data_IF_463870632358
#
_entry.id   IF_463870632358
#
_cell.length_a   1.000
_cell.length_b   1.000
_cell.length_c   1.000
_cell.angle_alpha   90.00
_cell.angle_beta   90.00
_cell.angle_gamma   90.00
#
_symmetry.space_group_name_H-M   'P 1'
#
loop_
_entity.id
_entity.type
_entity.pdbx_description
1 polymer ?
#
# COMPACT_ATOMS: atom_id res chain seq x y z
N UNK A 1 -7.01 22.35 41.61
CA UNK A 1 -7.94 22.38 41.29
C UNK A 1 -7.83 21.67 39.80
N UNK A 2 -8.97 20.70 39.90
CA UNK A 2 -8.79 20.26 38.25
C UNK A 2 -9.39 20.67 37.68
N UNK A 3 -8.36 20.72 35.97
CA UNK A 3 -9.28 21.07 35.08
C UNK A 3 -9.34 19.92 34.21
N UNK A 4 -10.51 19.45 33.79
CA UNK A 4 -11.14 18.43 33.04
C UNK A 4 -10.38 18.45 31.80
N UNK A 5 -9.35 17.55 31.26
CA UNK A 5 -9.16 17.75 29.66
C UNK A 5 -9.96 16.16 29.82
N UNK A 6 -10.66 16.13 28.93
CA UNK A 6 -11.30 14.93 28.64
C UNK A 6 -10.00 13.92 27.23
N UNK A 7 -9.46 13.03 28.08
CA UNK A 7 -8.86 12.49 27.34
C UNK A 7 -9.37 11.46 26.93
N UNK A 8 -9.59 11.38 25.54
CA UNK A 8 -10.23 9.81 25.12
C UNK A 8 -8.88 9.26 24.81
N UNK A 9 -8.89 7.99 25.78
CA UNK A 9 -8.65 6.73 25.23
C UNK A 9 -8.02 6.46 24.22
N UNK A 10 -6.25 6.66 24.73
CA UNK A 10 -5.98 6.03 23.56
C UNK A 10 -5.12 4.30 23.94
N UNK A 11 -4.42 3.51 23.32
CA UNK A 11 -4.68 2.52 22.38
C UNK A 11 -5.50 1.14 23.18
N UNK A 12 -6.64 0.79 22.53
CA UNK A 12 -7.68 0.15 23.39
C UNK A 12 -8.88 0.90 24.49
N UNK A 13 -8.69 2.28 23.89
CA UNK A 13 -9.98 2.68 24.52
C UNK A 13 -10.13 3.14 25.67
N UNK A 14 -8.83 3.32 26.52
CA UNK A 14 -8.95 2.92 28.06
C UNK A 14 -10.27 2.06 28.13
N UNK A 15 -10.17 0.89 28.02
CA UNK A 15 -10.33 -0.23 28.48
C UNK A 15 -9.52 -1.33 28.78
N UNK A 16 -10.00 -2.08 29.97
CA UNK A 16 -9.19 -3.50 30.12
C UNK A 16 -8.54 -4.32 28.95
N UNK A 17 -7.25 -4.49 29.10
CA UNK A 17 -6.92 -5.37 28.27
C UNK A 17 -7.68 -6.84 27.87
N UNK A 18 -8.79 -7.44 28.50
CA UNK A 18 -9.33 -8.59 28.89
C UNK A 18 -11.05 -7.95 27.58
N UNK A 19 -11.23 -6.76 27.70
CA UNK A 19 -12.30 -6.13 27.15
C UNK A 19 -12.58 -6.63 25.75
N UNK A 20 -13.34 -7.30 25.87
CA UNK A 20 -14.56 -7.70 24.52
C UNK A 20 -15.71 -7.17 24.54
N UNK A 21 -15.76 -5.89 23.75
CA UNK A 21 -17.37 -5.61 23.30
C UNK A 21 -17.67 -6.94 22.43
N UNK A 22 -18.80 -7.40 23.04
CA UNK A 22 -19.58 -8.82 22.62
C UNK A 22 -20.20 -8.58 21.07
N UNK A 23 -19.06 -7.64 20.24
CA UNK A 23 -19.68 -7.25 19.09
C UNK A 23 -17.98 -7.28 17.75
N UNK A 24 -17.64 -8.85 17.65
CA UNK A 24 -16.98 -9.25 16.88
C UNK A 24 -15.68 -8.86 16.05
N UNK A 25 -15.01 -6.99 16.47
CA UNK A 25 -13.96 -6.62 15.87
C UNK A 25 -13.14 -5.41 17.05
N UNK A 26 -12.40 -5.47 16.69
CA UNK A 26 -11.11 -5.17 17.52
C UNK A 26 -11.50 -3.64 17.35
N UNK A 27 -10.91 -3.13 19.02
CA UNK A 27 -10.83 -1.43 18.72
C UNK A 27 -9.66 -1.11 17.62
N UNK A 28 -9.25 -1.51 17.01
CA UNK A 28 -8.15 -1.22 16.06
C UNK A 28 -8.85 -0.90 14.51
N UNK A 29 -10.22 -2.10 14.56
CA UNK A 29 -10.58 -1.93 12.95
C UNK A 29 -11.31 -0.21 13.07
N UNK A 30 -10.79 0.23 11.85
CA UNK A 30 -11.87 1.66 11.61
C UNK A 30 -13.37 0.89 11.11
N UNK A 31 -14.42 1.56 12.01
CA UNK A 31 -15.54 1.73 11.86
C UNK A 31 -16.07 1.19 10.22
N UNK A 32 -16.79 -0.21 10.38
CA UNK A 32 -16.92 -0.58 9.35
C UNK A 32 -17.29 0.15 7.75
N UNK A 33 -15.96 0.23 7.50
CA UNK A 33 -15.80 1.04 6.16
C UNK A 33 -16.38 -1.07 5.36
N UNK A 34 -17.67 -0.72 5.18
CA UNK A 34 -18.50 -1.99 4.31
C UNK A 34 -17.76 -1.31 3.05
N UNK A 35 -16.63 -2.13 2.78
CA UNK A 35 -15.99 -2.27 1.68
C UNK A 35 -17.04 -3.15 0.30
N UNK A 36 -17.21 -2.11 -0.21
CA UNK A 36 -18.13 -2.82 -1.95
C UNK A 36 -17.00 -4.43 -1.90
N UNK A 37 -17.99 -5.51 -1.66
CA UNK A 37 -17.61 -6.93 -2.01
C UNK A 37 -17.05 -6.65 -3.76
N UNK A 38 -15.79 -6.58 -3.98
CA UNK A 38 -15.32 -6.72 -5.50
C UNK A 38 -15.40 -8.01 -5.83
N UNK A 39 -15.77 -8.50 -7.11
CA UNK A 39 -15.01 -10.34 -7.45
C UNK A 39 -14.04 -9.93 -8.06
N UNK A 40 -13.34 -11.63 -8.22
CA UNK A 40 -12.41 -11.60 -8.56
C UNK A 40 -11.48 -10.96 -9.63
N UNK A 41 -12.59 -11.13 -10.65
CA UNK A 41 -12.57 -10.27 -12.16
C UNK A 41 -12.08 -8.78 -12.08
N UNK A 42 -13.60 -8.17 -11.15
CA UNK A 42 -12.88 -6.53 -10.77
C UNK A 42 -11.40 -6.60 -10.16
N UNK A 43 -10.99 -7.34 -8.87
CA UNK A 43 -9.54 -7.48 -8.11
C UNK A 43 -8.59 -7.46 -9.44
N UNK A 44 -8.73 -8.58 -10.52
CA UNK A 44 -7.73 -8.27 -11.69
C UNK A 44 -7.74 -7.34 -12.95
N UNK A 45 -8.81 -6.95 -12.92
CA UNK A 45 -9.24 -5.38 -13.58
C UNK A 45 -8.12 -4.46 -12.85
N UNK A 46 -8.56 -4.07 -11.52
CA UNK A 46 -7.99 -3.23 -10.25
C UNK A 46 -6.14 -3.17 -10.49
N UNK A 47 -5.78 -4.76 -10.79
CA UNK A 47 -4.35 -5.18 -10.34
C UNK A 47 -4.03 -4.64 -11.59
N UNK A 48 -4.30 -5.00 -13.11
CA UNK A 48 -3.75 -4.37 -13.78
C UNK A 48 -3.91 -3.01 -14.27
N UNK A 49 -4.87 -2.10 -14.12
CA UNK A 49 -4.98 -1.11 -14.13
C UNK A 49 -3.72 -0.04 -13.06
N UNK A 50 -3.81 -0.85 -12.03
CA UNK A 50 -2.48 -0.07 -11.12
C UNK A 50 -1.27 -0.48 -11.50
N UNK A 51 -0.80 -1.76 -12.18
CA UNK A 51 0.67 -1.96 -12.75
C UNK A 51 0.61 -1.18 -13.97
N UNK A 52 -0.74 -0.65 -14.73
CA UNK A 52 -0.07 0.41 -16.11
C UNK A 52 0.15 2.13 -15.63
N UNK A 53 -0.70 2.13 -14.11
CA UNK A 53 -0.23 3.45 -13.19
C UNK A 53 1.16 3.69 -13.04
N UNK A 54 1.38 2.59 -12.53
CA UNK A 54 3.07 2.48 -12.39
C UNK A 54 4.01 2.82 -13.02
N UNK A 55 3.99 3.12 -14.23
CA UNK A 55 4.81 2.95 -16.05
C UNK A 55 4.79 4.59 -15.68
N UNK A 56 6.10 5.38 -15.38
CA UNK A 56 6.37 6.53 -15.91
C UNK A 56 5.80 7.26 -17.35
N UNK A 57 5.16 8.11 -17.73
CA UNK A 57 3.91 8.94 -18.27
C UNK A 57 3.01 8.34 -19.14
N UNK A 58 2.33 6.93 -18.48
CA UNK A 58 1.42 6.14 -18.45
C UNK A 58 0.10 7.48 -19.18
N UNK A 59 -0.32 7.96 -18.33
CA UNK A 59 -1.01 9.16 -18.81
C UNK A 59 -1.45 9.71 -19.92
N UNK A 60 -0.25 9.61 -21.07
CA UNK A 60 -0.04 9.99 -22.34
C UNK A 60 0.10 8.51 -23.45
N UNK A 61 0.63 7.44 -22.83
CA UNK A 61 0.80 6.42 -23.08
C UNK A 61 -0.32 5.27 -23.54
N UNK A 62 -1.15 5.87 -22.57
CA UNK A 62 -3.07 5.09 -22.83
C UNK A 62 -3.80 5.75 -24.13
N UNK A 63 -3.19 6.92 -24.89
CA UNK A 63 -3.59 7.28 -26.31
C UNK A 63 -3.00 6.70 -27.27
N UNK A 64 -1.88 5.86 -26.84
CA UNK A 64 -1.32 5.64 -27.99
C UNK A 64 -1.80 4.07 -28.53
N UNK A 65 -2.03 4.12 -29.91
CA UNK A 65 -3.11 2.73 -30.04
C UNK A 65 -1.71 1.60 -30.30
N UNK A 66 -0.33 2.01 -30.67
CA UNK A 66 0.51 1.20 -30.68
C UNK A 66 0.71 0.16 -29.64
N UNK A 67 1.57 1.09 -28.18
CA UNK A 67 1.58 1.18 -27.20
C UNK A 67 0.26 0.46 -26.57
N UNK A 68 -0.91 0.32 -26.24
CA UNK A 68 -2.40 -0.35 -25.90
C UNK A 68 -2.28 -1.70 -26.29
N UNK A 69 -2.02 -1.79 -27.56
CA UNK A 69 -2.07 -3.40 -28.16
C UNK A 69 -1.45 -3.64 -27.70
N UNK A 70 -0.11 -3.23 -27.56
CA UNK A 70 1.21 -3.95 -26.94
C UNK A 70 0.83 -4.56 -25.74
N UNK A 71 0.31 -3.78 -24.87
CA UNK A 71 -0.16 -4.34 -23.32
C UNK A 71 -0.92 -4.97 -23.17
N UNK A 72 -1.78 -4.99 -24.19
CA UNK A 72 -3.32 -6.56 -24.72
C UNK A 72 -2.59 -7.31 -24.97
N UNK A 73 -1.96 -7.61 -25.84
CA UNK A 73 -1.14 -8.72 -26.09
C UNK A 73 -0.12 -9.20 -25.12
N UNK A 74 0.50 -8.41 -24.25
CA UNK A 74 1.01 -9.08 -23.27
C UNK A 74 0.29 -9.72 -22.28
N UNK A 75 -1.00 -9.09 -21.60
CA UNK A 75 -1.66 -9.67 -20.71
C UNK A 75 -2.53 -10.94 -21.00
N UNK A 76 -2.83 -10.81 -22.63
CA UNK A 76 -3.45 -11.82 -22.93
C UNK A 76 -2.61 -13.10 -23.40
N UNK A 77 -1.12 -12.73 -23.76
CA UNK A 77 -0.47 -14.22 -23.47
C UNK A 77 0.40 -14.24 -21.63
N UNK A 78 0.10 -13.51 -20.89
CA UNK A 78 0.04 -14.45 -19.61
C UNK A 78 -1.65 -14.75 -19.00
N UNK A 79 -2.22 -14.45 -19.70
CA UNK A 79 -3.55 -15.35 -19.44
C UNK A 79 -3.73 -15.94 -20.14
N UNK A 80 -2.87 -17.08 -21.13
CA UNK A 80 -3.08 -18.47 -21.11
C UNK A 80 -2.41 -19.39 -20.02
N UNK A 81 -3.62 -20.12 -20.05
CA UNK A 81 -2.84 -21.24 -18.25
C UNK A 81 -1.78 -21.77 -18.64
N UNK A 82 -0.93 -21.50 -17.81
CA UNK A 82 0.24 -22.33 -17.38
C UNK A 82 0.10 -23.77 -16.86
N UNK A 83 0.27 -24.60 -18.47
CA UNK A 83 0.17 -25.75 -18.01
C UNK A 83 -1.89 -26.66 -18.46
N UNK A 84 -1.74 -27.38 -18.90
CA UNK A 84 -2.82 -28.58 -19.49
C UNK A 84 -2.96 -29.29 -18.75
N UNK A 85 -2.32 -29.38 -17.42
CA UNK A 85 -2.83 -30.37 -16.28
C UNK A 85 -3.32 -29.98 -14.89
N UNK A 86 -3.80 -28.04 -15.25
CA UNK A 86 -5.12 -28.04 -14.12
C UNK A 86 -6.01 -28.83 -13.96
N UNK A 87 -6.76 -29.69 -12.83
CA UNK A 87 -7.46 -30.26 -12.74
C UNK A 87 -8.70 -29.62 -12.47
N UNK A 88 -8.78 -28.06 -12.23
CA UNK A 88 -9.85 -27.08 -12.23
C UNK A 88 -9.67 -26.04 -14.12
N UNK A 89 -10.57 -26.27 -14.68
CA UNK A 89 -10.48 -24.80 -15.76
C UNK A 89 -9.97 -24.06 -14.94
N UNK A 90 -9.17 -22.88 -15.37
CA UNK A 90 -9.34 -21.91 -14.90
C UNK A 90 -10.56 -21.14 -14.96
N UNK A 91 -11.35 -20.18 -13.33
CA UNK A 91 -12.38 -19.58 -14.03
C UNK A 91 -12.32 -18.84 -14.46
N UNK A 92 -13.21 -18.34 -15.30
CA UNK A 92 -13.17 -17.63 -16.56
C UNK A 92 -13.09 -16.06 -15.40
N UNK A 93 -13.64 -16.03 -14.57
CA UNK A 93 -13.36 -14.72 -13.49
C UNK A 93 -11.85 -14.61 -13.47
N UNK A 94 -11.22 -14.97 -13.76
CA UNK A 94 -9.46 -15.15 -13.27
C UNK A 94 -8.55 -14.72 -14.41
N UNK A 95 -9.52 -15.08 -15.36
CA UNK A 95 -8.73 -14.88 -16.89
C UNK A 95 -9.09 -13.85 -17.59
N UNK A 96 -7.94 -12.97 -17.68
CA UNK A 96 -8.56 -11.47 -18.25
C UNK A 96 -8.54 -11.86 -19.88
N UNK A 97 -10.07 -10.93 -20.28
CA UNK A 97 -10.49 -11.43 -21.60
C UNK A 97 -9.99 -10.03 -22.45
N UNK A 98 -9.87 -10.09 -23.80
CA UNK A 98 -10.05 -8.93 -24.39
C UNK A 98 -10.59 -7.41 -24.08
N UNK A 99 -12.08 -8.15 -24.03
CA UNK A 99 -13.26 -7.09 -23.34
C UNK A 99 -12.68 -5.92 -22.20
N UNK A 100 -12.61 -7.19 -21.29
CA UNK A 100 -11.77 -6.58 -20.23
C UNK A 100 -10.46 -5.67 -20.30
N UNK A 101 -10.08 -5.87 -20.59
CA UNK A 101 -8.39 -5.50 -20.54
C UNK A 101 -8.95 -3.86 -21.71
N UNK A 102 -10.09 -3.96 -22.99
CA UNK A 102 -10.30 -2.66 -23.71
C UNK A 102 -11.33 -1.96 -22.68
N UNK A 103 -11.43 -2.26 -21.71
CA UNK A 103 -12.63 -1.70 -20.65
C UNK A 103 -11.53 -0.95 -19.57
N UNK A 104 -10.43 -1.67 -19.10
CA UNK A 104 -9.11 -0.87 -18.24
C UNK A 104 -9.02 0.12 -18.66
N UNK A 105 -8.62 -0.19 -20.35
CA UNK A 105 -7.86 0.74 -21.26
C UNK A 105 -8.81 2.02 -21.48
N UNK A 106 -10.13 1.99 -21.43
CA UNK A 106 -10.72 3.16 -21.33
C UNK A 106 -11.10 3.98 -20.56
N UNK A 107 -11.38 3.11 -18.93
CA UNK A 107 -11.11 3.47 -17.70
C UNK A 107 -10.06 4.58 -17.38
N UNK A 108 -8.81 4.11 -18.13
CA UNK A 108 -7.68 4.38 -17.95
C UNK A 108 -7.36 5.79 -18.61
N UNK A 109 -7.94 5.77 -19.80
CA UNK A 109 -8.20 7.33 -20.74
C UNK A 109 -8.89 8.18 -19.97
N UNK A 110 -10.05 7.81 -19.33
CA UNK A 110 -10.86 8.80 -18.53
C UNK A 110 -10.00 9.07 -17.36
N UNK A 111 -9.48 8.62 -16.69
CA UNK A 111 -8.41 8.84 -15.20
C UNK A 111 -7.20 9.56 -15.72
N UNK A 112 -6.93 9.44 -16.80
CA UNK A 112 -6.06 10.33 -17.56
C UNK A 112 -6.22 11.94 -17.61
N UNK A 113 -7.26 11.86 -17.88
CA UNK A 113 -7.95 13.52 -18.14
C UNK A 113 -7.66 14.01 -16.90
N UNK A 114 -8.71 13.19 -15.74
CA UNK A 114 -8.71 14.06 -14.17
C UNK A 114 -6.90 14.52 -13.84
N UNK A 115 -6.26 13.36 -13.68
CA UNK A 115 -4.72 13.12 -13.47
C UNK A 115 -4.38 14.32 -13.95
N UNK A 116 -4.30 15.08 -15.44
CA UNK A 116 -3.79 16.29 -16.20
C UNK A 116 -4.37 17.06 -15.19
N UNK A 117 -5.76 17.42 -14.87
CA UNK A 117 -6.61 18.20 -14.16
C UNK A 117 -6.12 18.87 -13.04
N UNK A 118 -5.92 17.27 -12.00
CA UNK A 118 -5.85 17.69 -10.35
C UNK A 118 -4.50 17.51 -10.03
N UNK A 119 -3.37 17.64 -10.93
CA UNK A 119 -1.62 18.26 -10.33
C UNK A 119 -1.27 16.59 -10.70
N UNK A 120 -1.86 15.40 -10.83
CA UNK A 120 -0.92 14.31 -10.77
C UNK A 120 -1.60 13.12 -9.85
N UNK A 121 -3.18 13.33 -9.25
CA UNK A 121 -3.49 12.45 -8.73
C UNK A 121 -4.38 11.59 -9.35
N UNK A 122 -3.89 9.96 -9.16
CA UNK A 122 -4.82 8.92 -9.81
C UNK A 122 -4.91 7.97 -8.82
N UNK A 123 -6.49 7.31 -8.51
CA UNK A 123 -6.65 6.34 -7.41
C UNK A 123 -7.18 4.96 -8.08
N UNK A 124 -6.73 4.04 -7.89
CA UNK A 124 -7.27 2.76 -8.79
C UNK A 124 -8.24 2.07 -7.99
N UNK A 125 -7.92 2.00 -6.39
CA UNK A 125 -8.32 1.04 -5.81
C UNK A 125 -9.32 1.61 -5.05
N UNK A 126 -10.78 1.41 -4.34
CA UNK A 126 -11.62 1.32 -3.39
C UNK A 126 -10.99 1.46 -1.96
N UNK A 127 -10.28 2.93 -1.53
CA UNK A 127 -9.94 2.46 -0.45
C UNK A 127 -9.44 3.77 0.18
N UNK A 128 -9.89 4.97 -0.75
CA UNK A 128 -9.02 6.37 -0.49
C UNK A 128 -7.59 6.47 -0.44
N UNK A 129 -6.57 5.46 -1.37
CA UNK A 129 -5.27 5.05 -1.69
C UNK A 129 -5.26 6.02 -3.06
N UNK A 130 -4.31 7.05 -2.93
CA UNK A 130 -4.01 7.88 -3.89
C UNK A 130 -2.97 8.02 -4.52
N UNK A 131 -2.38 7.95 -5.80
CA UNK A 131 -0.96 7.85 -6.09
C UNK A 131 -0.78 9.34 -6.65
N UNK A 132 0.62 9.77 -6.39
CA UNK A 132 1.32 11.01 -6.69
C UNK A 132 2.72 10.88 -6.82
N UNK A 133 3.66 11.18 -7.55
CA UNK A 133 4.63 10.93 -7.87
C UNK A 133 5.49 12.02 -7.19
N UNK A 134 5.02 13.16 -6.85
CA UNK A 134 5.39 14.41 -6.53
C UNK A 134 5.28 14.52 -4.69
N UNK A 135 4.05 13.82 -4.64
CA UNK A 135 3.95 14.08 -3.06
C UNK A 135 4.93 14.58 -2.35
N UNK A 136 6.19 13.70 -2.19
CA UNK A 136 7.27 13.74 -1.11
C UNK A 136 8.57 15.20 -2.19
N UNK A 137 8.41 16.28 -1.49
CA UNK A 137 9.29 17.17 -2.12
C UNK A 137 11.04 16.54 -2.25
N UNK A 138 11.74 16.99 -3.48
CA UNK A 138 12.88 16.46 -4.10
C UNK A 138 14.26 16.51 -2.27
N UNK A 139 13.45 17.68 -1.87
CA UNK A 139 14.46 18.20 -0.63
C UNK A 139 14.27 16.85 0.64
N UNK A 140 12.91 17.02 1.25
CA UNK A 140 12.73 16.17 1.58
C UNK A 140 13.51 14.94 1.41
N UNK A 141 12.97 14.26 0.28
CA UNK A 141 13.97 12.92 -0.36
C UNK A 141 15.10 12.94 -0.02
N UNK A 142 15.85 13.96 -0.36
CA UNK A 142 17.35 14.08 -0.28
C UNK A 142 17.65 14.05 1.41
N UNK A 143 17.13 14.69 2.26
CA UNK A 143 17.53 14.91 3.49
C UNK A 143 17.41 13.47 3.83
N UNK A 144 16.24 12.78 3.98
CA UNK A 144 15.91 11.56 4.47
C UNK A 144 16.93 10.38 3.95
N UNK A 145 17.43 10.78 2.43
CA UNK A 145 18.62 9.78 2.11
C UNK A 145 19.78 9.84 3.19
N UNK A 146 19.74 11.39 3.19
CA UNK A 146 20.96 11.55 3.61
C UNK A 146 21.28 11.07 5.22
N UNK A 147 20.24 11.64 5.94
CA UNK A 147 19.76 10.96 7.47
C UNK A 147 20.08 9.01 7.49
N UNK A 148 19.82 8.46 6.10
CA UNK A 148 19.97 7.46 6.52
C UNK A 148 20.77 6.54 6.01
N UNK A 149 21.90 7.73 5.02
CA UNK A 149 23.03 6.60 4.64
C UNK A 149 24.14 6.29 5.92
N UNK A 150 24.09 6.63 7.33
CA UNK A 150 25.04 6.24 8.54
C UNK A 150 24.37 4.84 8.63
N UNK A 151 22.89 4.86 8.74
CA UNK A 151 22.44 3.59 9.25
C UNK A 151 22.58 2.40 7.63
N UNK A 152 22.82 2.62 6.53
CA UNK A 152 23.37 1.79 5.92
C UNK A 152 24.61 1.33 5.65
N UNK A 153 25.44 2.49 5.80
CA UNK A 153 26.71 2.31 5.54
C UNK A 153 27.71 1.74 7.19
N UNK A 154 27.23 0.42 7.40
CA UNK A 154 27.74 -0.15 8.43
C UNK A 154 28.50 -1.07 7.93
N UNK A 155 29.54 -1.93 8.90
CA UNK A 155 30.11 -3.30 7.93
C UNK A 155 29.24 -4.33 7.46
N UNK A 156 29.40 -5.29 6.52
CA UNK A 156 28.48 -5.98 5.85
C UNK A 156 28.07 -7.08 7.04
N UNK A 157 29.45 -7.34 7.81
CA UNK A 157 29.22 -8.30 8.85
C UNK A 157 27.69 -7.82 9.89
N UNK A 158 27.16 -6.68 9.57
CA UNK A 158 26.29 -6.46 10.60
C UNK A 158 25.10 -5.84 10.22
N UNK A 159 24.73 -6.20 8.68
CA UNK A 159 24.06 -5.38 7.58
C UNK A 159 23.23 -7.04 8.20
N UNK A 160 21.88 -6.56 8.59
CA UNK A 160 20.57 -7.66 8.50
C UNK A 160 19.79 -7.57 7.48
N UNK A 161 20.08 -8.51 6.29
CA UNK A 161 19.61 -8.47 5.14
C UNK A 161 18.28 -8.83 5.67
N UNK A 162 17.27 -8.72 4.56
CA UNK A 162 15.54 -9.65 4.79
C UNK A 162 15.82 -10.87 4.21
N UNK A 163 15.55 -12.29 5.19
CA UNK A 163 15.97 -13.21 4.25
C UNK A 163 14.68 -13.48 3.44
N UNK A 164 15.57 -14.02 1.97
CA UNK A 164 15.14 -14.28 0.87
C UNK A 164 14.94 -13.04 0.15
N UNK A 165 15.39 -12.09 0.28
CA UNK A 165 15.91 -10.90 -0.77
C UNK A 165 16.59 -10.86 -2.05
N UNK A 166 17.57 -11.87 -1.83
CA UNK A 166 18.92 -12.07 -2.37
C UNK A 166 19.80 -10.93 -2.25
N UNK A 167 19.80 -10.30 -0.83
CA UNK A 167 20.69 -9.36 -0.38
C UNK A 167 20.27 -8.01 -1.16
N UNK A 168 18.90 -8.18 -1.74
CA UNK A 168 18.52 -6.46 -2.47
C UNK A 168 17.56 -5.88 -0.66
N UNK A 169 17.14 -6.53 0.05
CA UNK A 169 16.37 -5.45 1.04
C UNK A 169 17.33 -5.45 2.37
N UNK A 170 17.45 -4.33 2.69
CA UNK A 170 18.46 -4.13 3.88
C UNK A 170 17.60 -3.92 5.27
N UNK A 171 17.21 -4.54 6.57
CA UNK A 171 16.07 -4.35 7.37
C UNK A 171 17.10 -3.01 8.30
N UNK A 172 16.54 -1.76 8.31
CA UNK A 172 17.64 -0.89 9.16
C UNK A 172 16.95 -1.05 10.25
N UNK A 173 15.79 -1.08 10.53
CA UNK A 173 14.34 -1.40 11.70
C UNK A 173 14.25 -2.58 11.21
N UNK A 174 14.27 -4.26 12.03
CA UNK A 174 13.46 -5.05 11.57
C UNK A 174 12.18 -5.32 13.28
N UNK A 175 11.02 -5.09 12.56
CA UNK A 175 9.65 -4.69 13.97
C UNK A 175 10.10 -5.44 14.75
N UNK A 176 10.34 -6.97 14.63
CA UNK A 176 10.52 -8.21 15.64
C UNK A 176 11.77 -8.04 16.32
N UNK A 177 12.67 -7.15 16.12
CA UNK A 177 14.07 -7.08 16.84
C UNK A 177 13.52 -6.13 18.34
N UNK A 178 12.77 -5.45 17.89
CA UNK A 178 12.16 -4.39 19.40
C UNK A 178 10.94 -4.27 19.69
N UNK A 179 10.18 -5.56 19.78
CA UNK A 179 8.80 -6.32 19.92
C UNK A 179 8.42 -5.18 21.49
N UNK A 180 7.56 -5.05 21.65
CA UNK A 180 6.74 -4.48 23.00
C UNK A 180 6.91 -5.93 24.00
N UNK A 181 7.26 -5.70 25.00
CA UNK A 181 7.66 -6.85 25.96
C UNK A 181 7.11 -6.35 27.58
N UNK A 182 5.76 -5.99 27.90
CA UNK A 182 4.69 -5.99 29.31
C UNK A 182 6.11 -6.17 30.30
N UNK A 183 6.02 -4.70 31.14
CA UNK A 183 6.59 -4.88 32.58
C UNK A 183 8.19 -3.89 32.15
N UNK A 184 8.57 -4.79 30.79
CA UNK A 184 10.14 -4.10 30.42
C UNK A 184 10.31 -2.79 29.73
N UNK A 185 9.40 -3.18 28.63
CA UNK A 185 9.38 -1.76 27.31
C UNK A 185 9.03 -0.94 28.39
N UNK A 186 9.91 0.73 28.01
CA UNK A 186 9.48 1.86 28.85
C UNK A 186 8.02 2.43 27.84
N UNK A 187 7.15 2.71 28.27
CA UNK A 187 5.69 3.51 27.75
C UNK A 187 5.66 4.96 28.10
N UNK A 188 5.47 5.72 27.45
CA UNK A 188 5.28 7.22 28.05
C UNK A 188 3.76 6.96 29.25
N UNK A 189 3.88 6.94 30.19
CA UNK A 189 2.81 6.74 31.26
C UNK A 189 1.97 7.96 31.09
N UNK A 190 2.28 9.24 31.33
CA UNK A 190 1.57 10.41 31.15
C UNK A 190 2.07 11.45 30.05
N UNK A 191 1.34 11.65 29.69
CA UNK A 191 1.35 12.98 28.36
C UNK A 191 0.97 12.51 26.59
N UNK A 192 1.41 13.40 25.98
CA UNK A 192 1.36 13.14 24.63
C UNK A 192 2.93 13.64 23.90
N UNK A 193 3.17 12.81 22.96
CA UNK A 193 4.42 12.85 21.95
C UNK A 193 3.80 13.69 21.26
N UNK A 194 4.30 15.02 20.85
CA UNK A 194 4.26 14.95 19.39
C UNK A 194 5.35 14.89 18.45
N UNK A 195 5.70 15.99 17.34
CA UNK A 195 6.37 15.39 16.56
C UNK A 195 8.03 16.11 16.87
N UNK A 196 7.89 17.65 17.59
CA UNK A 196 8.49 18.65 18.17
C UNK A 196 9.04 17.88 18.93
N UNK A 197 8.62 16.84 19.83
CA UNK A 197 9.33 16.24 21.45
C UNK A 197 9.69 14.42 21.54
N UNK A 198 9.33 14.36 19.96
CA UNK A 198 9.17 12.44 19.85
C UNK A 198 11.10 12.14 20.15
N UNK A 199 11.94 13.03 20.66
CA UNK A 199 13.38 12.55 20.21
C UNK A 199 13.89 13.01 21.97
N UNK A 200 13.22 13.99 22.51
CA UNK A 200 13.42 14.49 23.91
C UNK A 200 13.58 13.61 25.07
#
# INVERSE_FOLDING_TARGET
MAQHSNFGNLPGFGRPLDWNDNAELSPTTPNSFLMRLITLCEMTMLAFMNQLTDKPGWDKKVFDSTITEKWKEEVLSQAQPASSNALVPPDASEVMTEKLVDWCIAELQFKAKAFQENGGLVSIYNSDVVKLDTAIPSEVQVSLHTAVVPLEDIPDRLKDWHPGSDDLDLDLDHPSLFPLVYGCTRVLKDGVTTLDDCIE
#
